data_IF_419657342481
#
_entry.id   IF_419657342481
#
_cell.length_a   1.000
_cell.length_b   1.000
_cell.length_c   1.000
_cell.angle_alpha   90.00
_cell.angle_beta   90.00
_cell.angle_gamma   90.00
#
_symmetry.space_group_name_H-M   'P 1'
#
loop_
_entity.id
_entity.type
_entity.pdbx_description
1 polymer ?
#
# COMPACT_ATOMS: atom_id res chain seq x y z
N UNK A 1 21.13 -70.30 22.40
CA UNK A 1 21.37 -69.66 21.44
C UNK A 1 20.25 -68.07 21.03
N UNK A 2 20.71 -67.51 21.30
CA UNK A 2 19.60 -65.95 21.04
C UNK A 2 19.60 -65.67 19.65
N UNK A 3 18.80 -65.44 19.17
CA UNK A 3 18.45 -64.06 18.40
C UNK A 3 17.50 -63.89 18.26
N UNK A 4 16.88 -62.48 18.91
CA UNK A 4 15.64 -62.29 19.17
C UNK A 4 15.84 -60.63 18.19
N UNK A 5 15.62 -61.21 16.54
CA UNK A 5 15.78 -59.63 15.54
C UNK A 5 14.95 -59.25 16.57
N UNK A 6 15.31 -57.48 16.67
CA UNK A 6 14.61 -56.17 16.76
C UNK A 6 15.08 -55.62 15.77
N UNK A 7 13.07 -56.01 15.46
CA UNK A 7 12.86 -54.95 14.20
C UNK A 7 12.81 -53.57 14.75
N UNK A 8 13.71 -52.55 14.22
CA UNK A 8 13.50 -50.95 14.33
C UNK A 8 12.73 -50.38 13.56
N UNK A 9 11.41 -50.04 13.74
CA UNK A 9 10.35 -49.34 12.96
C UNK A 9 10.17 -48.17 12.92
N UNK A 10 11.71 -47.61 11.99
CA UNK A 10 11.89 -46.33 11.71
C UNK A 10 10.90 -45.29 11.46
N UNK A 11 10.13 -44.91 12.30
CA UNK A 11 9.33 -43.83 11.93
C UNK A 11 9.73 -42.81 11.24
N UNK A 12 9.75 -42.70 9.95
CA UNK A 12 9.53 -41.35 8.99
C UNK A 12 8.86 -40.57 9.66
N UNK A 13 8.79 -39.75 10.98
CA UNK A 13 8.52 -38.53 10.91
C UNK A 13 7.98 -37.76 9.89
N UNK A 14 7.25 -37.84 9.11
CA UNK A 14 7.09 -36.84 7.57
C UNK A 14 6.52 -35.40 8.34
N UNK A 15 7.84 -34.51 8.51
CA UNK A 15 7.32 -33.32 8.98
C UNK A 15 7.07 -32.58 7.67
N UNK A 16 5.28 -32.26 7.82
CA UNK A 16 5.26 -31.61 6.70
C UNK A 16 6.17 -30.31 6.64
N UNK A 17 6.80 -30.16 5.70
CA UNK A 17 7.65 -28.81 5.62
C UNK A 17 6.58 -27.79 5.97
N UNK A 18 6.39 -26.73 6.42
CA UNK A 18 5.85 -25.71 6.56
C UNK A 18 6.35 -24.97 5.93
N UNK A 19 5.45 -24.64 4.55
CA UNK A 19 5.98 -23.60 3.94
C UNK A 19 5.68 -22.35 4.22
N UNK A 20 6.85 -21.76 4.16
CA UNK A 20 7.54 -20.94 5.43
C UNK A 20 6.85 -19.70 4.06
N UNK A 21 5.47 -19.31 3.54
CA UNK A 21 4.87 -18.46 3.32
C UNK A 21 5.00 -17.57 4.69
N UNK A 22 5.87 -16.34 4.35
CA UNK A 22 5.34 -15.38 5.43
C UNK A 22 3.88 -14.64 4.63
N UNK A 23 3.26 -14.94 5.09
CA UNK A 23 1.80 -14.58 5.17
C UNK A 23 1.59 -13.19 5.52
N UNK A 24 1.36 -12.57 4.18
CA UNK A 24 1.30 -11.31 3.80
C UNK A 24 0.47 -10.51 5.29
N UNK A 25 -0.60 -10.93 5.55
CA UNK A 25 -1.48 -10.73 6.19
C UNK A 25 -1.10 -10.06 7.77
N UNK A 26 0.56 -10.43 8.20
CA UNK A 26 0.86 -10.23 9.69
C UNK A 26 1.01 -8.65 9.07
N UNK A 27 0.99 -8.04 7.98
CA UNK A 27 1.29 -6.77 8.18
C UNK A 27 -0.04 -5.82 7.93
N UNK A 28 -1.04 -6.52 7.43
CA UNK A 28 -2.54 -6.22 7.40
C UNK A 28 -2.97 -5.35 9.14
N UNK A 29 -3.60 -4.31 8.83
CA UNK A 29 -4.06 -3.44 9.70
C UNK A 29 -5.18 -3.83 10.91
N UNK A 30 -5.04 -3.68 12.20
CA UNK A 30 -6.23 -4.20 13.03
C UNK A 30 -6.88 -3.48 14.15
N UNK A 31 -6.41 -2.06 13.81
CA UNK A 31 -6.58 -0.86 14.62
C UNK A 31 -8.26 -0.30 14.69
N UNK A 32 -8.67 0.67 15.28
CA UNK A 32 -9.34 1.30 14.92
C UNK A 32 -8.72 3.04 13.67
N UNK A 33 -9.15 2.77 12.91
CA UNK A 33 -8.98 3.56 11.99
C UNK A 33 -9.54 4.62 11.99
N UNK A 34 -9.45 5.89 11.54
CA UNK A 34 -10.46 7.19 11.22
C UNK A 34 -9.62 8.05 10.34
N UNK A 35 -10.10 7.70 8.97
CA UNK A 35 -9.77 8.38 7.93
C UNK A 35 -10.74 9.42 7.72
N UNK A 36 -9.90 10.85 7.47
CA UNK A 36 -11.11 11.83 7.01
C UNK A 36 -10.41 11.53 5.43
N UNK A 37 -11.09 12.52 4.69
CA UNK A 37 -11.40 12.94 3.21
C UNK A 37 -10.07 12.93 2.70
N UNK A 38 -9.01 13.23 3.24
CA UNK A 38 -7.03 13.17 2.56
C UNK A 38 -7.14 11.83 2.57
N UNK A 39 -7.48 11.15 3.93
CA UNK A 39 -7.28 9.66 3.47
C UNK A 39 -7.89 9.21 2.85
N UNK A 40 -8.88 9.16 2.15
CA UNK A 40 -10.22 8.48 1.38
C UNK A 40 -9.06 9.15 0.13
N UNK A 41 -9.21 10.42 -0.46
CA UNK A 41 -8.39 10.98 -1.58
C UNK A 41 -6.83 9.86 -2.23
N UNK A 42 -6.23 9.69 -0.82
CA UNK A 42 -5.53 9.55 -0.85
C UNK A 42 -5.16 7.74 -1.43
N UNK A 43 -6.20 7.41 -0.61
CA UNK A 43 -6.38 5.74 -1.10
C UNK A 43 -7.26 5.66 -2.46
N UNK A 44 -7.91 6.78 -3.39
CA UNK A 44 -8.23 6.56 -4.42
C UNK A 44 -7.39 6.66 -5.45
N UNK A 45 -6.31 7.90 -4.96
CA UNK A 45 -4.99 8.37 -6.12
C UNK A 45 -4.30 6.69 -6.22
N UNK A 46 -4.06 5.97 -4.97
CA UNK A 46 -3.83 5.05 -5.34
C UNK A 46 -3.87 3.33 -5.83
N UNK A 47 -5.82 3.81 -5.85
CA UNK A 47 -6.11 2.73 -6.80
C UNK A 47 -5.95 3.24 -8.52
N UNK A 48 -6.19 4.30 -8.71
CA UNK A 48 -5.99 4.98 -9.87
C UNK A 48 -4.51 4.85 -10.29
N UNK A 49 -3.53 4.46 -9.86
CA UNK A 49 -2.19 4.89 -9.69
C UNK A 49 -1.32 5.91 -10.09
N UNK A 50 -2.43 7.10 -9.70
CA UNK A 50 -1.39 8.27 -9.51
C UNK A 50 -0.90 8.36 -8.32
N UNK A 51 0.89 8.74 -8.06
CA UNK A 51 1.31 9.03 -7.35
C UNK A 51 3.23 9.56 -7.35
N UNK A 52 3.53 10.10 -6.59
CA UNK A 52 4.77 10.48 -6.62
C UNK A 52 5.88 9.58 -6.48
N UNK A 53 6.34 8.83 -7.58
CA UNK A 53 7.31 8.12 -7.74
C UNK A 53 9.15 8.53 -7.29
N UNK A 54 9.60 8.16 -6.07
CA UNK A 54 10.13 8.56 -6.03
C UNK A 54 11.84 8.06 -6.17
N UNK A 55 11.73 6.89 -6.64
CA UNK A 55 11.99 6.16 -7.60
C UNK A 55 13.08 6.46 -8.95
N UNK A 56 11.66 7.49 -9.79
CA UNK A 56 12.03 7.69 -10.98
C UNK A 56 12.58 8.84 -11.05
N UNK A 57 13.86 8.73 -12.05
CA UNK A 57 14.84 10.10 -12.18
C UNK A 57 14.17 11.40 -13.00
N UNK A 58 13.06 10.96 -13.04
CA UNK A 58 11.62 11.82 -13.91
C UNK A 58 10.50 12.70 -12.66
N UNK A 59 11.10 13.88 -11.85
CA UNK A 59 10.41 14.65 -10.86
C UNK A 59 8.72 14.60 -12.06
N UNK A 60 7.99 13.74 -11.78
CA UNK A 60 6.72 13.62 -12.86
C UNK A 60 5.57 12.52 -11.53
N UNK A 61 4.42 12.91 -11.77
CA UNK A 61 3.10 12.18 -11.40
C UNK A 61 3.55 10.73 -12.56
N UNK A 62 3.95 9.76 -11.74
CA UNK A 62 3.44 8.29 -12.45
C UNK A 62 1.93 7.98 -12.37
N UNK A 63 1.77 7.56 -14.17
CA UNK A 63 0.37 7.36 -14.48
C UNK A 63 0.31 5.72 -14.60
N UNK A 64 -0.57 5.00 -14.82
CA UNK A 64 -0.78 3.69 -15.09
C UNK A 64 0.11 2.56 -14.91
N UNK A 65 0.57 2.81 -13.48
CA UNK A 65 1.01 1.67 -12.90
C UNK A 65 -0.41 0.60 -11.88
N UNK A 66 -0.39 -0.54 -11.99
CA UNK A 66 -1.11 -1.54 -11.27
C UNK A 66 -1.48 -1.29 -9.71
N UNK A 67 -1.94 -1.44 -8.75
CA UNK A 67 -1.74 -0.86 -7.17
C UNK A 67 -1.51 -2.75 -7.02
N UNK A 68 -0.29 -2.27 -5.89
CA UNK A 68 -0.03 -3.61 -5.12
C UNK A 68 -0.46 -3.29 -3.67
N UNK A 69 0.35 -2.39 -3.08
CA UNK A 69 0.16 -2.20 -1.69
C UNK A 69 -0.16 -0.69 -1.30
N UNK A 70 -0.96 -0.79 -0.33
CA UNK A 70 -1.43 0.66 0.01
C UNK A 70 -0.87 0.42 1.74
N UNK A 71 -0.16 0.85 2.11
CA UNK A 71 0.22 1.34 3.46
C UNK A 71 -0.60 2.45 3.99
N UNK A 72 -0.55 2.26 5.34
CA UNK A 72 -1.10 3.88 5.81
C UNK A 72 -0.64 3.56 7.42
N UNK A 73 -0.87 5.27 8.35
CA UNK A 73 -0.23 5.11 9.40
C UNK A 73 -1.61 4.54 10.51
N UNK A 74 -0.74 4.51 11.24
CA UNK A 74 -2.37 3.84 12.29
C UNK A 74 -3.42 5.17 13.22
N UNK A 75 -3.18 6.37 12.49
CA UNK A 75 -3.90 7.28 12.95
C UNK A 75 -4.71 7.55 11.73
N UNK A 76 -4.71 6.93 10.48
CA UNK A 76 -5.20 6.94 9.39
C UNK A 76 -4.71 8.32 8.23
N UNK A 77 -3.56 9.44 8.60
CA UNK A 77 -3.60 10.57 7.80
C UNK A 77 -2.65 10.17 7.07
N UNK A 78 -1.59 9.50 7.00
CA UNK A 78 0.08 8.97 6.14
C UNK A 78 -0.30 7.77 5.50
N UNK A 79 0.02 8.34 4.57
CA UNK A 79 -0.10 6.75 3.23
C UNK A 79 1.10 6.49 2.31
N UNK A 80 1.32 5.34 1.75
CA UNK A 80 2.19 5.27 0.99
C UNK A 80 2.01 4.01 -0.07
N UNK A 81 1.84 4.55 -1.06
CA UNK A 81 1.95 3.24 -2.14
C UNK A 81 3.05 2.54 -2.36
N UNK A 82 2.34 1.60 -2.89
CA UNK A 82 3.53 0.51 -3.61
C UNK A 82 2.92 -0.47 -4.81
N UNK A 83 3.81 0.26 -6.05
CA UNK A 83 2.95 -0.30 -7.66
C UNK A 83 3.30 -0.97 -8.40
N UNK A 84 3.20 -1.77 -9.22
CA UNK A 84 3.63 -2.40 -10.05
C UNK A 84 4.03 -1.89 -11.81
N UNK A 85 5.21 -1.81 -12.34
CA UNK A 85 4.76 -1.33 -13.33
C UNK A 85 4.66 -1.96 -14.67
N UNK A 86 3.43 -2.33 -14.58
CA UNK A 86 2.62 -3.26 -15.57
C UNK A 86 1.24 -2.48 -15.14
N UNK A 87 0.17 -2.82 -16.59
CA UNK A 87 -0.98 -3.12 -16.37
C UNK A 87 -1.77 -4.26 -15.28
N UNK A 88 -0.95 -5.15 -14.66
CA UNK A 88 -1.58 -6.15 -13.76
C UNK A 88 -0.39 -5.80 -12.97
N UNK A 89 -1.04 -6.42 -11.75
CA UNK A 89 0.20 -6.53 -10.22
C UNK A 89 0.55 -7.75 -10.26
N UNK A 90 -0.23 -8.50 -10.45
CA UNK A 90 0.10 -9.80 -11.23
C UNK A 90 1.80 -10.52 -11.66
N UNK A 91 2.39 -9.27 -12.20
CA UNK A 91 3.56 -9.43 -13.19
C UNK A 91 4.69 -8.59 -12.74
N UNK A 92 4.32 -8.41 -11.36
CA UNK A 92 5.33 -8.01 -10.18
C UNK A 92 5.64 -9.03 -9.35
N UNK A 93 6.53 -9.08 -8.46
CA UNK A 93 6.93 -10.12 -7.64
C UNK A 93 6.78 -10.08 -6.39
N UNK A 94 5.98 -10.73 -5.41
CA UNK A 94 5.61 -9.97 -4.54
C UNK A 94 6.54 -10.24 -2.93
N UNK A 95 7.62 -10.63 -3.18
CA UNK A 95 8.12 -11.44 -2.43
C UNK A 95 8.64 -10.61 -0.73
N UNK A 96 8.42 -9.33 -0.79
CA UNK A 96 8.55 -8.50 0.02
C UNK A 96 7.94 -6.89 -0.29
N UNK A 97 6.95 -7.27 -1.02
CA UNK A 97 6.31 -5.92 -1.00
C UNK A 97 5.72 -5.07 0.32
N UNK A 98 4.94 -5.81 0.62
CA UNK A 98 4.43 -5.28 2.11
C UNK A 98 4.74 -4.63 3.15
N UNK A 99 6.14 -5.39 3.55
CA UNK A 99 7.59 -5.59 4.57
C UNK A 99 7.86 -4.08 3.64
N UNK A 100 8.11 -3.75 2.64
CA UNK A 100 9.01 -2.27 2.35
C UNK A 100 7.67 -1.18 2.48
N UNK A 101 6.63 -1.26 1.82
CA UNK A 101 5.63 -0.62 1.55
C UNK A 101 5.16 0.15 3.36
N UNK A 102 5.40 -1.08 4.29
CA UNK A 102 4.57 -0.38 5.85
C UNK A 102 5.99 0.13 6.35
N UNK A 103 7.92 -0.06 5.66
CA UNK A 103 8.70 0.81 6.35
C UNK A 103 8.48 2.14 6.04
N UNK A 104 8.81 1.49 4.29
CA UNK A 104 8.52 3.25 4.48
C UNK A 104 7.43 4.08 4.37
N UNK A 105 6.08 3.57 4.93
CA UNK A 105 5.18 4.41 5.07
C UNK A 105 5.85 5.61 6.80
N UNK A 106 5.83 3.86 7.57
CA UNK A 106 6.41 4.23 8.71
C UNK A 106 7.56 5.43 9.07
N UNK A 107 8.97 5.46 7.74
CA UNK A 107 9.76 6.59 8.24
C UNK A 107 9.51 7.92 7.79
N UNK A 108 8.08 7.64 6.88
CA UNK A 108 7.31 9.12 6.30
C UNK A 108 6.83 9.50 7.16
N UNK A 109 5.93 8.65 7.86
CA UNK A 109 4.85 9.28 8.94
C UNK A 109 5.32 9.35 10.45
N UNK A 110 6.39 8.98 10.39
CA UNK A 110 6.82 8.39 11.69
C UNK A 110 6.04 8.20 12.75
N UNK A 111 5.21 7.05 12.18
CA UNK A 111 4.33 6.39 12.97
C UNK A 111 4.03 5.07 12.63
N UNK A 112 3.47 4.21 13.27
CA UNK A 112 3.33 2.37 12.77
C UNK A 112 2.07 2.75 11.98
N UNK A 113 2.73 1.99 10.67
CA UNK A 113 2.09 1.50 9.32
C UNK A 113 1.73 -0.04 9.34
N UNK A 114 0.62 -0.03 8.79
CA UNK A 114 -0.21 -0.74 8.57
C UNK A 114 -0.24 -0.99 6.91
N UNK A 115 -0.61 -2.24 6.27
CA UNK A 115 -1.35 -2.52 5.32
C UNK A 115 -2.63 -2.60 5.03
N UNK A 116 -3.18 -1.67 4.34
CA UNK A 116 -4.82 -1.00 4.57
C UNK A 116 -5.22 -1.65 3.46
N UNK A 117 -4.93 -2.20 1.98
CA UNK A 117 -5.09 -2.55 0.59
C UNK A 117 -3.79 -3.10 0.26
N UNK A 118 -4.78 -4.04 -0.19
CA UNK A 118 -3.94 -5.80 -1.45
C UNK A 118 -4.78 -5.37 -2.96
N UNK A 119 -3.95 -4.76 -3.94
CA UNK A 119 -4.30 -4.73 -5.03
C UNK A 119 -5.89 -3.28 -5.09
N UNK A 120 -6.60 -3.77 -5.39
CA UNK A 120 -8.05 -3.18 -5.29
C UNK A 120 -9.22 -3.62 -4.06
N UNK A 121 -8.11 -4.55 -3.44
CA UNK A 121 -8.79 -4.76 -2.13
C UNK A 121 -8.60 -4.16 -0.67
N UNK A 122 -9.55 -3.99 0.10
CA UNK A 122 -9.35 -3.44 1.74
C UNK A 122 -9.01 -4.52 2.34
N UNK A 123 -8.11 -4.55 2.75
CA UNK A 123 -7.85 -5.66 3.94
C UNK A 123 -7.59 -5.25 5.41
N UNK A 124 -8.18 -4.29 5.26
CA UNK A 124 -8.15 -3.66 7.11
C UNK A 124 -8.97 -4.19 7.89
N UNK A 125 -8.56 -5.04 9.01
CA UNK A 125 -9.75 -5.45 10.63
C UNK A 125 -10.42 -6.88 9.38
N UNK A 126 -9.28 -7.29 8.80
CA UNK A 126 -9.64 -8.66 7.86
C UNK A 126 -11.32 -8.63 6.62
N UNK A 127 -11.62 -7.36 7.31
CA UNK A 127 -12.03 -6.81 5.80
C UNK A 127 -11.59 -7.35 4.58
N UNK A 128 -12.41 -7.89 3.85
CA UNK A 128 -11.70 -8.25 2.27
C UNK A 128 -13.06 -7.71 1.48
N UNK A 129 -12.52 -6.77 0.84
CA UNK A 129 -13.51 -5.74 0.40
C UNK A 129 -13.21 -5.24 -0.77
N UNK A 130 -13.69 -5.63 -1.72
CA UNK A 130 -12.83 -5.11 -3.49
C UNK A 130 -13.89 -3.68 -3.92
N UNK A 131 -12.85 -2.65 -3.93
CA UNK A 131 -13.40 -1.50 -4.39
C UNK A 131 -13.01 -1.36 -5.86
N UNK A 132 -14.45 -1.74 -6.53
CA UNK A 132 -14.71 -1.85 -8.16
C UNK A 132 -14.59 -0.14 -8.44
N UNK A 133 -15.27 0.90 -7.98
CA UNK A 133 -15.46 2.22 -8.31
C UNK A 133 -14.34 3.08 -7.64
N UNK A 134 -14.41 3.68 -8.24
CA UNK A 134 -13.59 5.08 -7.80
C UNK A 134 -14.29 6.71 -8.21
N UNK A 135 -15.13 6.09 -7.50
CA UNK A 135 -16.07 7.58 -7.46
C UNK A 135 -15.82 7.92 -6.48
N UNK A 136 -15.67 9.18 -5.89
CA UNK A 136 -15.47 9.74 -4.61
C UNK A 136 -16.63 9.73 -3.26
N UNK A 137 -17.91 9.99 -3.83
CA UNK A 137 -18.64 9.66 -2.80
C UNK A 137 -19.68 8.16 -2.86
N UNK A 138 -19.08 7.21 -3.28
CA UNK A 138 -19.48 6.06 -3.16
C UNK A 138 -18.67 5.97 -2.31
N UNK A 139 -17.40 6.15 -1.99
CA UNK A 139 -15.91 5.38 -1.27
C UNK A 139 -16.43 6.02 0.23
N UNK A 140 -16.56 7.47 0.06
CA UNK A 140 -17.17 8.11 1.55
C UNK A 140 -18.28 7.34 2.26
N UNK A 141 -19.31 7.02 1.57
CA UNK A 141 -20.49 6.06 1.94
C UNK A 141 -19.66 4.67 2.51
N UNK A 142 -18.77 3.97 1.53
CA UNK A 142 -18.48 2.79 1.44
C UNK A 142 -17.66 2.74 3.00
N UNK A 143 -17.01 3.85 3.12
CA UNK A 143 -15.68 3.69 4.76
C UNK A 143 -16.85 4.61 5.83
N UNK A 144 -17.80 5.18 6.13
CA UNK A 144 -18.72 5.60 6.30
C UNK A 144 -19.59 3.90 7.23
N UNK A 145 -19.99 2.85 5.94
CA UNK A 145 -19.99 2.16 6.34
C UNK A 145 -19.77 0.78 7.16
N UNK A 146 -18.30 0.67 6.79
CA UNK A 146 -17.33 0.08 7.64
C UNK A 146 -16.72 1.08 8.57
N UNK A 147 -17.47 1.88 9.12
CA UNK A 147 -16.92 2.91 10.60
C UNK A 147 -15.40 3.25 10.48
N UNK A 148 -14.67 3.15 9.53
CA UNK A 148 -13.44 3.56 8.96
C UNK A 148 -12.88 5.25 8.10
N UNK A 149 -14.33 6.04 8.78
CA UNK A 149 -14.05 7.19 8.43
C UNK A 149 -14.80 8.33 9.68
N UNK A 150 -13.54 9.39 9.64
CA UNK A 150 -14.19 10.48 10.73
C UNK A 150 -14.94 11.71 9.79
N UNK A 151 -16.29 11.51 10.56
CA UNK A 151 -17.49 12.47 10.16
C UNK A 151 -17.01 13.67 10.93
N UNK A 152 -16.03 13.86 11.75
CA UNK A 152 -16.05 15.10 12.60
C UNK A 152 -14.60 16.15 12.10
N UNK A 153 -13.68 15.60 11.11
CA UNK A 153 -13.14 15.74 10.26
C UNK A 153 -13.58 17.64 9.39
N UNK A 154 -13.01 17.92 9.18
CA UNK A 154 -13.13 19.42 8.84
C UNK A 154 -13.51 18.79 7.01
N UNK A 155 -14.20 19.07 6.29
CA UNK A 155 -14.84 18.85 5.22
C UNK A 155 -14.07 19.96 3.77
N UNK A 156 -13.02 19.60 2.99
CA UNK A 156 -12.43 20.52 2.39
C UNK A 156 -12.62 20.17 0.97
N UNK A 157 -13.00 18.57 0.90
CA UNK A 157 -12.79 17.73 -0.44
C UNK A 157 -14.48 17.45 -0.33
N UNK A 158 -15.18 17.77 -1.69
CA UNK A 158 -16.22 17.17 -1.81
C UNK A 158 -16.66 16.56 -3.71
N UNK A 159 -18.12 16.46 -3.72
CA UNK A 159 -18.81 16.18 -5.33
C UNK A 159 -18.32 16.79 -6.34
N UNK A 160 -18.08 17.87 -5.68
CA UNK A 160 -17.55 19.14 -6.63
C UNK A 160 -16.29 19.29 -7.45
N UNK A 161 -15.51 19.06 -6.41
CA UNK A 161 -13.93 19.43 -6.23
C UNK A 161 -13.43 18.34 -6.19
N UNK A 162 -13.13 17.26 -6.19
CA UNK A 162 -12.31 15.71 -5.60
C UNK A 162 -11.65 15.45 -6.69
N UNK A 163 -12.22 15.70 -8.08
CA UNK A 163 -11.30 15.14 -9.11
C UNK A 163 -10.09 15.88 -9.08
N UNK A 164 -9.48 17.54 -8.85
CA UNK A 164 -8.73 18.22 -8.86
C UNK A 164 -7.68 17.95 -8.07
N UNK A 165 -8.38 16.93 -6.69
CA UNK A 165 -7.04 16.65 -5.63
C UNK A 165 -6.61 15.31 -6.35
N UNK A 166 -7.66 13.91 -6.88
CA UNK A 166 -7.29 12.97 -7.39
C UNK A 166 -6.03 12.98 -8.67
N UNK A 167 -6.30 14.24 -9.44
CA UNK A 167 -5.56 14.25 -10.41
C UNK A 167 -4.98 15.27 -10.62
N UNK A 168 -3.97 15.76 -9.62
CA UNK A 168 -3.30 16.79 -8.98
C UNK A 168 -1.98 16.91 -10.65
N UNK A 169 -1.98 17.94 -10.78
CA UNK A 169 -1.33 18.25 -12.02
C UNK A 169 0.45 19.18 -12.08
N UNK A 170 -0.13 19.84 -10.49
CA UNK A 170 1.68 20.65 -10.01
C UNK A 170 0.99 20.23 -8.28
N UNK A 171 2.38 19.30 -7.88
CA UNK A 171 2.70 18.94 -6.45
C UNK A 171 3.53 20.45 -6.13
N UNK A 172 2.08 20.61 -4.90
CA UNK A 172 2.61 21.84 -3.93
C UNK A 172 3.50 21.24 -2.60
N UNK A 173 4.18 20.28 -2.75
CA UNK A 173 5.08 20.05 -1.80
C UNK A 173 6.43 20.75 -2.01
N UNK A 174 6.55 21.43 -2.91
CA UNK A 174 8.11 22.01 -2.70
C UNK A 174 7.63 23.07 -1.65
N UNK A 175 8.79 23.46 -0.94
CA UNK A 175 9.07 24.31 0.38
C UNK A 175 10.74 24.33 0.28
N UNK A 176 11.13 25.24 -0.42
CA UNK A 176 12.47 25.59 -0.82
C UNK A 176 12.54 27.03 0.26
N UNK A 177 11.44 26.55 1.40
CA UNK A 177 11.91 28.37 1.77
C UNK A 177 12.30 28.39 3.58
N UNK A 178 12.86 27.08 4.23
CA UNK A 178 13.75 26.93 5.21
C UNK A 178 14.39 25.73 5.64
N UNK A 179 15.51 26.00 5.51
CA UNK A 179 16.74 24.53 5.49
C UNK A 179 16.14 23.55 6.60
N UNK A 180 15.41 23.40 6.36
CA UNK A 180 14.34 22.07 7.32
C UNK A 180 13.87 21.05 6.81
N UNK A 181 14.67 19.66 7.61
CA UNK A 181 14.41 18.60 6.24
C UNK A 181 12.62 17.93 6.56
N UNK A 182 12.37 18.33 5.36
CA UNK A 182 10.73 17.91 5.07
C UNK A 182 10.42 16.63 4.83
N UNK A 183 11.57 15.54 5.13
CA UNK A 183 11.50 13.78 5.48
C UNK A 183 9.87 13.94 6.65
N UNK A 184 9.72 14.73 7.30
CA UNK A 184 8.22 14.35 7.84
C UNK A 184 7.12 14.74 7.80
N UNK A 185 6.74 15.59 6.13
CA UNK A 185 6.10 16.46 5.41
C UNK A 185 5.58 15.82 3.86
N UNK A 186 6.27 14.75 3.37
CA UNK A 186 5.91 14.57 2.53
C UNK A 186 5.41 13.18 2.68
N UNK A 187 3.93 13.18 2.50
CA UNK A 187 3.10 12.08 2.59
C UNK A 187 1.70 12.29 2.51
N UNK A 188 0.99 12.51 1.90
CA UNK A 188 -0.75 12.46 2.20
C UNK A 188 -1.46 13.83 2.64
N UNK A 189 -1.07 14.40 2.16
CA UNK A 189 -1.91 16.10 2.12
C UNK A 189 -2.55 16.42 1.06
N UNK A 190 -3.58 16.75 1.01
CA UNK A 190 -4.22 16.96 0.20
C UNK A 190 -3.62 17.85 -1.01
N UNK A 191 -2.94 18.60 -0.71
CA UNK A 191 -1.87 19.43 -1.76
C UNK A 191 -0.34 18.81 -1.92
N UNK A 192 -0.53 17.60 -1.86
CA UNK A 192 0.50 16.90 -2.24
C UNK A 192 0.95 15.41 -2.36
N UNK A 193 0.83 14.89 -3.61
CA UNK A 193 0.84 13.61 -3.97
C UNK A 193 1.01 12.37 -3.20
N UNK A 194 0.30 11.43 -3.69
CA UNK A 194 0.70 9.93 -2.58
C UNK A 194 2.08 9.47 -2.81
N UNK A 195 3.09 9.82 -2.03
CA UNK A 195 4.81 9.04 -1.74
C UNK A 195 4.06 7.51 -2.15
N UNK A 196 5.01 7.05 -2.92
CA UNK A 196 4.88 5.81 -3.75
C UNK A 196 6.58 5.21 -4.49
N UNK A 197 6.82 3.90 -4.57
CA UNK A 197 7.20 3.59 -5.27
C UNK A 197 6.85 2.65 -6.28
N UNK A 198 7.93 1.92 -7.55
CA UNK A 198 7.32 1.15 -8.48
C UNK A 198 8.22 -0.27 -8.14
N UNK A 199 7.51 -1.23 -8.75
CA UNK A 199 8.23 -2.66 -8.51
C UNK A 199 8.45 -3.03 -10.24
N UNK A 200 9.64 -3.33 -10.33
CA UNK A 200 9.76 -4.02 -12.40
C UNK A 200 9.16 -5.12 -12.28
N UNK A 201 8.12 -4.70 -13.68
CA UNK A 201 7.74 -6.13 -13.97
C UNK A 201 8.50 -7.56 -14.23
N UNK A 202 7.95 -8.77 -14.17
CA UNK A 202 9.23 -9.61 -14.34
C UNK A 202 9.82 -9.84 -15.77
N UNK A 203 8.85 -9.33 -16.64
CA UNK A 203 9.16 -9.15 -18.32
C UNK A 203 10.50 -7.92 -18.11
N UNK A 204 10.07 -6.73 -17.39
CA UNK A 204 11.43 -5.88 -17.53
C UNK A 204 12.50 -6.19 -16.86
N UNK A 205 12.55 -7.02 -15.81
CA UNK A 205 13.84 -7.55 -15.22
C UNK A 205 14.51 -8.72 -16.25
N UNK A 206 13.67 -9.66 -16.94
CA UNK A 206 14.20 -10.63 -18.00
C UNK A 206 14.77 -9.43 -18.82
N UNK A 207 14.36 -8.45 -19.29
CA UNK A 207 14.92 -7.87 -20.14
C UNK A 207 17.16 -6.91 -19.99
N UNK A 208 16.77 -7.21 -18.94
CA UNK A 208 17.95 -6.78 -17.96
C UNK A 208 19.03 -7.64 -18.28
N UNK A 209 18.38 -8.94 -17.65
CA UNK A 209 19.59 -9.72 -17.82
C UNK A 209 20.64 -10.51 -19.15
N UNK A 210 20.22 -9.76 -20.47
CA UNK A 210 20.86 -10.01 -21.14
C UNK A 210 22.17 -8.55 -21.69
N UNK A 211 22.94 -8.24 -21.05
CA UNK A 211 24.03 -7.67 -21.12
C UNK A 211 25.20 -8.28 -20.35
#
# INVERSE_FOLDING_TARGET
MMKKKLLILLFIIFIPAANSFSSITKYFGSSNLNLDETGVINFLRYLEGTFYAEDIFLSRAAKLMSPMYYAISEDGKIGYGWFCRSTYSSDCSDDFGAFKATEYCKEYSGKKCFIFAYRDEIVWNNLNIRVKEFDFVKNIKLFKELNLFDEKSSQKVNKENYLQYIHMDNDKCSSDKNSVSLSKLRGANLDCLLPGRSEQSINDKSGNEVN
#
